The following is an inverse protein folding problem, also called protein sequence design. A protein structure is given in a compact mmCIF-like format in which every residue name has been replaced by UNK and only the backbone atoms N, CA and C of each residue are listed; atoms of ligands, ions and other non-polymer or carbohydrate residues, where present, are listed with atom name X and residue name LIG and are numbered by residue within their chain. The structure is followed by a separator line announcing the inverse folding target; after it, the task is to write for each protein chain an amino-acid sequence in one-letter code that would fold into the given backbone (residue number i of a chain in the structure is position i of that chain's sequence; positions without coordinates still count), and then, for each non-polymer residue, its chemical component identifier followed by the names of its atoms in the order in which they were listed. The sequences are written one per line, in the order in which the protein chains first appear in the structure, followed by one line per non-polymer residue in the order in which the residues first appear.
data_IF_104255718187
#
_entry.id   IF_104255718187
#
_cell.length_a   1.000
_cell.length_b   1.000
_cell.length_c   1.000
_cell.angle_alpha   90.00
_cell.angle_beta   90.00
_cell.angle_gamma   90.00
#
_symmetry.space_group_name_H-M   'P 1'
#
loop_
_entity.id
_entity.type
_entity.pdbx_description
1 polymer ?
#
# COMPACT_ATOMS: atom_id res chain seq x y z
N UNK A 1 -19.53 -4.50 9.02
CA UNK A 1 -18.80 -4.35 10.23
C UNK A 1 -19.29 -4.86 11.14
N UNK A 2 -18.75 -5.61 11.81
CA UNK A 2 -19.30 -6.93 12.73
C UNK A 2 -19.79 -5.72 14.24
N UNK A 3 -20.78 -5.60 14.54
CA UNK A 3 -21.04 -4.69 15.43
C UNK A 3 -20.58 -5.07 16.83
N UNK A 4 -19.91 -5.88 17.22
CA UNK A 4 -19.46 -6.46 18.42
C UNK A 4 -18.06 -5.71 18.82
N UNK A 5 -17.45 -5.22 17.63
CA UNK A 5 -15.85 -4.84 18.23
C UNK A 5 -16.12 -2.96 19.01
N UNK A 6 -15.74 -2.80 20.15
CA UNK A 6 -15.60 -2.07 20.74
C UNK A 6 -14.57 -1.21 20.28
N UNK A 7 -14.74 0.19 20.57
CA UNK A 7 -13.86 1.18 19.79
C UNK A 7 -12.62 1.02 20.62
N UNK A 8 -12.55 0.37 21.87
CA UNK A 8 -10.89 0.26 22.08
C UNK A 8 -10.25 -0.52 21.47
N UNK A 9 -10.76 -1.97 21.18
CA UNK A 9 -10.13 -2.88 20.82
C UNK A 9 -10.01 -2.24 19.14
N UNK A 10 -10.81 -1.79 18.40
CA UNK A 10 -10.34 -1.41 17.15
C UNK A 10 -9.49 -0.22 17.60
N UNK A 11 -9.37 0.37 18.93
CA UNK A 11 -8.05 1.27 18.35
C UNK A 11 -6.93 0.97 18.89
N UNK A 12 -7.37 -0.26 19.73
CA UNK A 12 -5.51 -1.08 20.11
C UNK A 12 -5.03 -1.79 18.75
N UNK A 13 -6.13 -2.67 17.76
CA UNK A 13 -5.91 -3.17 16.60
C UNK A 13 -5.23 -2.13 15.47
N UNK A 14 -5.44 -1.06 15.51
CA UNK A 14 -4.97 -0.21 14.59
C UNK A 14 -3.48 0.44 15.01
N UNK A 15 -3.44 0.53 16.38
CA UNK A 15 -2.35 0.97 17.17
C UNK A 15 -0.86 -0.30 16.67
N UNK A 16 -1.42 -1.42 17.04
CA UNK A 16 -0.22 -2.33 16.82
C UNK A 16 -0.08 -2.82 15.18
N UNK A 17 -1.51 -2.81 14.22
CA UNK A 17 -0.62 -2.61 13.20
C UNK A 17 0.05 -1.68 12.91
N UNK A 18 -0.03 -0.24 12.97
CA UNK A 18 0.86 1.09 12.97
C UNK A 18 1.97 1.07 13.36
N UNK A 19 2.51 0.43 14.84
CA UNK A 19 3.84 -0.22 15.43
C UNK A 19 4.74 -1.01 14.59
N UNK A 20 3.76 -2.30 14.64
CA UNK A 20 4.52 -3.40 13.57
C UNK A 20 4.86 -2.80 12.09
N UNK A 21 4.17 -1.75 11.50
CA UNK A 21 4.56 -1.13 10.57
C UNK A 21 6.14 -0.17 10.12
N UNK A 22 6.20 0.50 11.47
CA UNK A 22 7.04 1.64 11.74
C UNK A 22 8.70 0.59 11.99
N UNK A 23 7.89 -0.33 12.34
CA UNK A 23 9.15 -1.53 13.02
C UNK A 23 9.67 -2.29 11.98
N UNK A 24 9.25 -2.37 11.10
CA UNK A 24 9.43 -3.36 10.09
C UNK A 24 10.03 -2.13 9.05
N UNK A 25 9.37 -1.01 8.66
CA UNK A 25 9.95 -0.29 7.67
C UNK A 25 11.30 0.47 8.00
N UNK A 26 11.51 0.67 9.55
CA UNK A 26 12.91 0.84 10.10
C UNK A 26 13.92 -0.39 10.05
N UNK A 27 13.89 -1.43 10.35
CA UNK A 27 14.17 -2.58 9.88
C UNK A 27 14.72 -2.67 7.92
N UNK A 28 13.88 -2.36 6.90
CA UNK A 28 14.07 -2.78 5.84
C UNK A 28 14.82 -0.98 5.23
N UNK A 29 15.17 -0.17 6.33
CA UNK A 29 15.88 0.90 5.67
C UNK A 29 17.05 0.55 6.02
N UNK A 30 17.42 0.04 7.30
CA UNK A 30 18.21 -0.23 7.83
C UNK A 30 19.23 -1.59 7.05
N UNK A 31 17.97 -2.43 6.73
CA UNK A 31 19.06 -3.57 5.78
C UNK A 31 19.40 -2.98 4.58
N UNK A 32 18.55 -1.98 4.05
CA UNK A 32 19.23 -1.21 2.46
C UNK A 32 20.59 -0.75 3.06
N UNK A 33 20.69 -0.08 3.80
CA UNK A 33 21.84 0.40 4.16
C UNK A 33 22.93 -0.56 4.40
N UNK A 34 22.81 -1.66 4.86
CA UNK A 34 23.83 -1.81 5.77
C UNK A 34 24.25 -3.38 4.90
N UNK A 35 23.31 -3.86 4.16
CA UNK A 35 23.55 -5.39 3.24
C UNK A 35 23.68 -4.99 2.28
N UNK A 36 22.97 -3.81 1.57
CA UNK A 36 22.47 -3.54 -0.03
C UNK A 36 23.35 -2.91 -0.35
N UNK A 37 23.90 -1.46 0.42
CA UNK A 37 24.57 -0.44 0.07
C UNK A 37 26.36 -1.05 0.11
N UNK A 38 26.77 -0.66 -1.49
CA UNK A 38 28.34 -0.78 -1.38
C UNK A 38 28.86 -2.40 -2.29
N UNK A 39 27.08 -3.15 -2.48
CA UNK A 39 27.87 -4.74 -2.87
C UNK A 39 28.21 -4.35 -4.48
N UNK A 40 27.50 -2.90 -5.27
CA UNK A 40 27.63 -3.03 -6.89
C UNK A 40 26.99 -3.89 -7.72
N UNK A 41 25.78 -4.93 -6.92
CA UNK A 41 24.60 -5.53 -7.32
C UNK A 41 23.72 -4.99 -7.76
N UNK A 42 23.33 -4.29 -9.34
CA UNK A 42 22.06 -3.95 -9.81
C UNK A 42 20.97 -5.11 -9.78
N UNK A 43 19.96 -4.97 -9.33
CA UNK A 43 18.42 -5.50 -9.42
C UNK A 43 17.99 -5.97 -11.06
N UNK A 44 17.60 -7.34 -10.93
CA UNK A 44 17.37 -7.42 -12.39
C UNK A 44 15.89 -6.47 -12.57
N UNK A 45 15.63 -6.13 -13.97
CA UNK A 45 14.43 -5.68 -14.09
C UNK A 45 13.52 -6.70 -14.50
N UNK A 46 13.97 -7.67 -14.12
CA UNK A 46 12.97 -9.00 -14.35
C UNK A 46 12.26 -9.27 -13.31
N UNK A 47 10.94 -9.68 -12.48
CA UNK A 47 10.58 -9.58 -11.21
C UNK A 47 10.65 -10.92 -10.43
N UNK A 48 11.08 -11.99 -11.32
CA UNK A 48 11.47 -13.82 -11.32
C UNK A 48 12.80 -13.45 -10.58
N UNK A 49 13.60 -13.13 -11.31
CA UNK A 49 15.01 -12.67 -10.93
C UNK A 49 15.20 -11.69 -9.89
N UNK A 50 14.85 -10.86 -9.88
CA UNK A 50 14.63 -9.96 -8.54
C UNK A 50 14.75 -10.52 -7.22
N UNK A 51 13.02 -11.54 -7.20
CA UNK A 51 12.59 -12.23 -6.32
C UNK A 51 13.95 -13.22 -5.64
N UNK A 52 14.40 -13.88 -6.68
CA UNK A 52 15.28 -14.88 -6.73
C UNK A 52 17.06 -13.89 -5.83
N UNK A 53 17.27 -13.18 -6.41
CA UNK A 53 18.04 -12.05 -5.88
C UNK A 53 18.19 -11.49 -4.38
N UNK A 54 16.90 -11.05 -3.83
CA UNK A 54 16.80 -10.78 -2.80
C UNK A 54 17.22 -12.05 -1.77
N UNK A 55 16.09 -12.91 -2.24
CA UNK A 55 16.64 -14.16 -1.24
C UNK A 55 18.03 -14.78 -0.93
N UNK A 56 18.47 -14.70 -1.98
CA UNK A 56 20.15 -15.17 -2.17
C UNK A 56 20.70 -14.29 -1.01
N UNK A 57 20.26 -13.02 -1.14
CA UNK A 57 21.02 -11.97 -0.59
C UNK A 57 21.04 -11.90 1.00
N UNK A 58 19.97 -12.56 1.41
CA UNK A 58 19.63 -13.32 2.51
C UNK A 58 20.38 -13.92 2.96
N UNK A 59 19.93 -15.14 2.03
CA UNK A 59 20.71 -16.37 2.33
C UNK A 59 21.83 -16.47 2.59
N UNK A 60 23.01 -15.10 2.09
CA UNK A 60 24.14 -15.09 2.00
C UNK A 60 24.62 -14.40 3.03
N UNK A 61 24.13 -13.31 4.12
CA UNK A 61 23.97 -13.05 5.30
C UNK A 61 23.36 -13.79 6.58
N UNK A 62 22.44 -14.73 6.17
CA UNK A 62 22.05 -15.39 7.43
C UNK A 62 22.00 -17.44 6.72
N UNK A 63 22.93 -17.27 5.97
CA UNK A 63 23.10 -18.97 5.90
C UNK A 63 21.74 -19.64 4.89
N UNK A 64 22.22 -20.74 4.29
CA UNK A 64 21.25 -21.29 3.18
C UNK A 64 20.27 -21.77 4.05
N UNK A 65 20.23 -22.19 5.55
CA UNK A 65 18.99 -22.75 6.11
C UNK A 65 17.95 -21.56 5.91
N UNK A 66 18.54 -20.73 6.09
CA UNK A 66 17.17 -19.57 6.23
C UNK A 66 16.39 -19.78 4.53
N UNK A 67 16.92 -19.81 3.30
CA UNK A 67 16.47 -20.01 2.31
C UNK A 67 15.21 -20.32 2.23
N UNK A 68 14.91 -21.22 2.95
CA UNK A 68 13.26 -22.00 2.65
C UNK A 68 12.18 -20.57 3.43
N UNK A 69 12.40 -20.61 4.83
CA UNK A 69 12.23 -19.48 5.58
C UNK A 69 11.34 -18.14 4.59
N UNK A 70 12.48 -17.96 4.42
CA UNK A 70 12.79 -16.45 3.76
C UNK A 70 11.76 -16.52 2.58
N UNK A 71 11.97 -17.71 1.46
CA UNK A 71 10.48 -18.04 0.11
C UNK A 71 9.32 -18.34 0.66
N UNK A 72 8.91 -18.60 1.85
CA UNK A 72 7.72 -18.95 2.58
C UNK A 72 7.11 -17.33 3.14
N UNK A 73 7.87 -16.93 3.46
CA UNK A 73 7.62 -15.46 3.97
C UNK A 73 6.99 -14.43 3.11
N UNK A 74 7.90 -14.74 1.79
CA UNK A 74 8.10 -13.47 0.55
C UNK A 74 6.94 -14.15 -0.40
N UNK A 75 6.51 -15.33 -0.19
CA UNK A 75 5.08 -15.80 -0.82
C UNK A 75 4.00 -15.46 0.15
N UNK A 76 4.34 -15.85 1.29
CA UNK A 76 2.60 -15.35 1.96
C UNK A 76 2.64 -14.21 1.67
N UNK A 77 3.49 -13.17 1.78
CA UNK A 77 3.58 -11.84 1.87
C UNK A 77 2.84 -11.25 0.78
N UNK A 78 3.17 -11.44 -0.55
CA UNK A 78 3.07 -11.15 -1.95
C UNK A 78 1.47 -12.39 -1.79
N UNK A 79 1.05 -12.98 -1.21
CA UNK A 79 -0.03 -13.64 -1.92
C UNK A 79 -1.21 -12.65 -1.01
N UNK A 80 -1.09 -12.67 0.43
CA UNK A 80 -1.80 -12.11 1.17
C UNK A 80 -2.10 -10.68 0.56
N UNK A 81 -1.07 -9.87 0.00
CA UNK A 81 -1.46 -8.49 -0.32
C UNK A 81 -2.35 -9.06 -1.70
N UNK A 82 -1.79 -9.80 -2.73
CA UNK A 82 -2.91 -10.18 -4.24
C UNK A 82 -4.46 -10.12 -3.49
N UNK A 83 -4.22 -11.11 -2.56
CA UNK A 83 -5.84 -11.60 -1.79
C UNK A 83 -6.80 -10.50 -1.20
N UNK A 84 -6.28 -9.46 -0.61
CA UNK A 84 -6.58 -8.45 -0.24
C UNK A 84 -6.56 -7.15 -1.05
N UNK A 85 -6.08 -6.98 -1.85
CA UNK A 85 -6.47 -5.99 -3.27
C UNK A 85 -7.80 -6.59 -4.09
N UNK A 86 -7.32 -8.02 -4.40
CA UNK A 86 -9.00 -8.27 -5.15
C UNK A 86 -10.15 -8.88 -4.56
N UNK A 87 -9.97 -8.28 -2.94
CA UNK A 87 -11.12 -8.35 -2.17
C UNK A 87 -11.73 -7.29 -2.52
N UNK A 88 -10.72 -6.59 -1.74
CA UNK A 88 -10.83 -5.14 -1.25
C UNK A 88 -11.29 -4.13 -2.15
N UNK A 89 -10.45 -4.04 -3.35
CA UNK A 89 -10.45 -2.82 -4.81
C UNK A 89 -11.92 -3.35 -5.43
N UNK A 90 -12.37 -4.55 -5.53
CA UNK A 90 -13.83 -5.08 -6.17
C UNK A 90 -14.95 -4.27 -5.40
N UNK A 91 -14.97 -4.60 -3.83
CA UNK A 91 -15.80 -4.47 -3.06
C UNK A 91 -16.02 -3.15 -2.90
N UNK A 92 -14.95 -1.79 -2.70
CA UNK A 92 -14.92 -0.89 -2.67
C UNK A 92 -15.67 0.01 -3.90
N UNK A 93 -14.68 -0.36 -4.80
CA UNK A 93 -15.55 -0.02 -6.24
C UNK A 93 -16.46 0.11 -6.98
N UNK A 94 -17.69 -1.39 -6.28
CA UNK A 94 -18.75 -1.84 -6.26
C UNK A 94 -19.75 -0.44 -5.43
N UNK A 95 -19.49 -0.43 -4.67
CA UNK A 95 -20.16 0.35 -3.33
C UNK A 95 -20.04 2.11 -4.01
N UNK A 96 -18.49 2.11 -4.68
CA UNK A 96 -18.56 3.72 -5.42
C UNK A 96 -19.23 4.22 -6.75
N UNK A 97 -19.25 3.01 -7.14
CA UNK A 97 -19.68 2.72 -8.54
C UNK A 97 -21.31 3.21 -8.18
N UNK A 98 -21.88 2.55 -7.59
CA UNK A 98 -23.50 2.46 -7.10
C UNK A 98 -23.59 3.68 -6.12
N UNK A 99 -22.59 4.75 -5.79
CA UNK A 99 -22.82 5.75 -5.22
C UNK A 99 -22.70 7.16 -6.19
N UNK A 100 -21.84 6.91 -7.46
CA UNK A 100 -21.22 8.00 -8.57
C UNK A 100 -22.64 8.00 -9.85
N UNK A 101 -23.05 6.75 -10.27
CA UNK A 101 -23.81 6.52 -11.45
C UNK A 101 -25.29 6.37 -11.02
N UNK A 102 -26.09 6.88 -12.03
CA UNK A 102 -27.43 7.01 -12.05
C UNK A 102 -28.16 5.95 -11.15
N UNK A 103 -29.43 5.59 -10.89
CA UNK A 103 -30.19 4.53 -10.81
C UNK A 103 -30.67 3.88 -11.41
N UNK A 104 -29.77 2.67 -11.12
CA UNK A 104 -30.37 1.54 -12.44
C UNK A 104 -29.02 0.70 -13.24
N UNK A 105 -27.62 1.73 -12.81
CA UNK A 105 -26.26 1.47 -13.38
C UNK A 105 -25.32 1.42 -12.10
N UNK A 106 -25.43 -0.68 -11.67
CA UNK A 106 -24.44 -0.61 -10.46
C UNK A 106 -23.61 -1.97 -11.45
N UNK A 107 -22.21 -1.47 -11.52
CA UNK A 107 -21.20 -2.43 -11.71
C UNK A 107 -21.20 -3.47 -10.28
N UNK A 108 -21.37 -4.92 -10.81
CA UNK A 108 -21.24 -5.33 -9.18
C UNK A 108 -19.90 -5.94 -9.02
N UNK A 109 -19.95 -6.46 -8.07
CA UNK A 109 -18.27 -6.66 -7.24
C UNK A 109 -17.80 -8.08 -8.44
N UNK A 110 -18.44 -8.77 -9.18
CA UNK A 110 -18.07 -9.89 -9.96
C UNK A 110 -17.40 -9.00 -11.34
N UNK A 111 -18.12 -8.23 -11.59
CA UNK A 111 -17.80 -7.56 -12.66
C UNK A 111 -16.43 -6.46 -12.21
N UNK A 112 -16.29 -5.81 -11.15
CA UNK A 112 -14.80 -5.31 -11.28
C UNK A 112 -14.21 -6.19 -10.75
N UNK A 113 -14.42 -7.32 -10.32
CA UNK A 113 -13.26 -8.42 -9.66
C UNK A 113 -12.55 -8.98 -11.60
N UNK A 114 -13.15 -8.85 -12.37
CA UNK A 114 -12.97 -9.38 -13.61
C UNK A 114 -12.05 -8.23 -14.36
N UNK A 115 -12.61 -6.78 -14.38
CA UNK A 115 -11.69 -6.11 -14.54
C UNK A 115 -10.69 -5.63 -14.10
N UNK A 116 -10.61 -6.23 -12.58
CA UNK A 116 -9.26 -5.82 -12.09
C UNK A 116 -8.15 -7.15 -12.19
N UNK A 117 -9.04 -8.22 -12.62
CA UNK A 117 -7.87 -9.28 -13.09
C UNK A 117 -7.53 -9.35 -14.03
N UNK A 118 -8.57 -8.67 -15.13
CA UNK A 118 -8.47 -8.43 -16.35
C UNK A 118 -7.08 -7.84 -16.33
N UNK A 119 -7.09 -6.33 -15.82
CA UNK A 119 -6.08 -5.42 -16.42
C UNK A 119 -4.66 -5.62 -15.40
N UNK A 120 -5.17 -6.29 -14.01
CA UNK A 120 -3.68 -7.31 -13.79
C UNK A 120 -2.47 -7.88 -14.55
N UNK A 121 -3.60 -8.86 -15.32
CA UNK A 121 -2.97 -9.35 -16.21
C UNK A 121 -2.32 -8.98 -17.10
N UNK A 122 -3.23 -8.05 -18.22
CA UNK A 122 -2.83 -7.09 -18.96
C UNK A 122 -1.21 -6.24 -18.66
N UNK A 123 -1.28 -5.64 -17.53
CA UNK A 123 -0.25 -5.29 -17.18
C UNK A 123 1.34 -5.81 -16.65
N UNK A 124 0.67 -6.83 -15.98
CA UNK A 124 2.09 -8.11 -16.00
C UNK A 124 2.16 -8.73 -17.12
N UNK A 125 1.48 -9.45 -18.21
CA UNK A 125 2.32 -9.61 -19.56
C UNK A 125 3.03 -8.23 -20.08
N UNK A 126 2.41 -7.40 -20.41
CA UNK A 126 2.79 -6.23 -20.89
C UNK A 126 4.10 -5.04 -20.43
N UNK A 127 4.75 -5.85 -18.80
CA UNK A 127 5.71 -5.27 -18.28
C UNK A 127 6.79 -6.27 -17.55
N UNK A 128 5.96 -7.43 -17.64
CA UNK A 128 7.08 -8.31 -17.21
C UNK A 128 8.70 -8.26 -17.02
N UNK A 129 8.83 -7.99 -18.01
CA UNK A 129 10.74 -7.71 -18.02
C UNK A 129 10.80 -6.47 -17.78
N UNK A 130 9.97 -5.32 -17.11
CA UNK A 130 10.11 -4.02 -16.40
C UNK A 130 9.51 -4.20 -15.16
N UNK A 131 10.33 -4.32 -14.18
CA UNK A 131 9.54 -4.44 -12.88
C UNK A 131 10.27 -3.05 -12.09
N UNK A 132 11.39 -2.61 -12.46
CA UNK A 132 11.61 -1.45 -12.05
C UNK A 132 10.30 0.20 -12.62
N UNK A 133 10.16 -0.11 -13.74
CA UNK A 133 9.08 0.60 -14.25
C UNK A 133 7.55 0.01 -13.73
N UNK A 134 7.08 -0.63 -13.39
CA UNK A 134 6.38 -1.12 -12.31
C UNK A 134 6.30 -0.70 -11.20
N UNK A 135 7.58 -0.66 -10.31
CA UNK A 135 7.56 0.11 -8.96
C UNK A 135 7.45 1.36 -9.48
N UNK A 136 8.01 1.59 -10.58
CA UNK A 136 8.05 3.54 -10.53
C UNK A 136 6.78 4.11 -10.60
N UNK A 137 5.67 3.48 -11.45
CA UNK A 137 4.55 3.88 -11.74
C UNK A 137 3.45 3.65 -10.84
N UNK A 138 3.88 2.53 -9.74
CA UNK A 138 2.88 2.21 -8.79
C UNK A 138 3.51 3.25 -7.49
N UNK A 139 4.74 4.21 -7.72
CA UNK A 139 5.08 4.73 -6.15
C UNK A 139 4.61 6.25 -6.93
N UNK A 140 4.91 6.46 -8.20
CA UNK A 140 4.04 7.71 -8.60
C UNK A 140 2.71 8.10 -8.35
N UNK A 141 1.71 7.07 -8.73
CA UNK A 141 0.54 6.99 -8.29
C UNK A 141 0.15 6.66 -6.84
N UNK A 142 0.97 6.32 -6.20
CA UNK A 142 0.83 6.12 -4.90
C UNK A 142 0.84 7.85 -4.02
N UNK A 143 2.27 8.17 -4.33
CA UNK A 143 2.21 9.56 -4.06
C UNK A 143 1.57 10.69 -4.57
N UNK A 144 0.49 10.67 -6.06
CA UNK A 144 -0.14 11.67 -6.18
C UNK A 144 -1.82 11.52 -5.54
N UNK A 145 -2.01 10.09 -5.42
CA UNK A 145 -3.01 9.35 -4.78
C UNK A 145 -3.24 10.32 -3.15
N UNK A 146 -2.11 10.08 -2.52
CA UNK A 146 -1.85 10.15 -0.96
C UNK A 146 -2.50 11.08 -0.36
N UNK A 147 -2.20 12.46 -1.24
CA UNK A 147 -2.55 13.49 -0.39
C UNK A 147 -3.79 14.01 -0.81
N UNK A 148 -4.47 12.92 -2.17
CA UNK A 148 -6.45 13.44 -2.38
C UNK A 148 -7.06 12.98 -1.35
N UNK A 149 -6.26 11.56 -0.85
CA UNK A 149 -7.10 10.45 0.03
C UNK A 149 -6.91 11.32 1.11
N UNK A 150 -5.98 12.13 1.89
CA UNK A 150 -5.94 12.56 2.98
C UNK A 150 -6.72 13.85 2.98
N UNK A 151 -6.83 14.39 2.51
CA UNK A 151 -7.76 15.22 2.42
C UNK A 151 -9.13 15.41 2.25
N UNK A 152 -9.57 14.27 1.53
CA UNK A 152 -11.00 13.88 1.73
C UNK A 152 -11.30 13.04 3.11
N UNK A 153 -9.90 12.36 3.63
CA UNK A 153 -10.79 11.83 4.91
C UNK A 153 -10.86 13.08 6.00
N UNK A 154 -9.69 14.06 5.64
CA UNK A 154 -10.13 15.30 6.65
C UNK A 154 -11.12 15.90 6.63
N UNK A 155 -11.86 16.19 5.25
CA UNK A 155 -12.60 16.68 5.62
C UNK A 155 -14.13 16.38 5.84
N UNK A 156 -14.02 14.88 5.44
CA UNK A 156 -15.12 14.06 6.05
C UNK A 156 -15.25 14.03 7.73
N UNK A 157 -13.95 13.88 8.28
CA UNK A 157 -13.69 13.64 9.75
C UNK A 157 -13.97 14.70 10.56
N UNK A 158 -13.73 16.01 9.77
CA UNK A 158 -13.94 17.63 10.24
C UNK A 158 -15.30 18.21 10.18
N UNK A 159 -15.81 17.31 8.87
CA UNK A 159 -17.14 17.86 8.74
C UNK A 159 -18.52 17.64 9.23
N UNK A 160 -19.49 18.20 8.75
CA UNK A 160 -20.95 17.52 9.36
C UNK A 160 -21.19 16.46 8.96
N UNK A 161 -20.89 15.94 7.75
CA UNK A 161 -21.29 14.49 8.47
C UNK A 161 -21.39 13.50 9.33
N UNK A 162 -20.28 13.58 10.75
CA UNK A 162 -19.91 13.38 11.66
C UNK A 162 -19.92 14.20 12.63
N UNK A 163 -20.84 13.61 13.64
CA UNK A 163 -20.98 14.26 15.27
C UNK A 163 -19.99 14.70 15.61
N UNK A 164 -20.14 16.11 15.96
CA UNK A 164 -19.22 16.79 17.01
C UNK A 164 -18.24 16.45 17.94
N UNK A 165 -18.81 15.52 18.36
CA UNK A 165 -18.04 14.60 20.13
C UNK A 165 -17.05 13.78 19.03
N UNK A 166 -17.13 13.12 17.73
CA UNK A 166 -16.05 12.51 17.44
C UNK A 166 -15.14 13.24 16.06
N UNK A 167 -15.32 14.21 16.70
CA UNK A 167 -14.31 15.01 15.85
C UNK A 167 -13.11 14.77 16.50
N UNK A 168 -11.98 14.98 15.70
CA UNK A 168 -10.45 15.31 16.22
C UNK A 168 -10.35 16.62 16.53
N UNK A 169 -9.47 16.33 18.06
CA UNK A 169 -9.26 17.72 19.20
C UNK A 169 -8.23 18.01 17.81
N UNK A 170 -8.23 19.29 18.39
CA UNK A 170 -7.36 20.61 18.32
C UNK A 170 -5.67 19.99 17.27
N UNK A 171 -5.23 19.40 18.30
CA UNK A 171 -3.58 18.96 18.44
C UNK A 171 -3.42 17.79 16.62
N UNK A 172 -4.42 17.03 16.83
CA UNK A 172 -4.68 16.06 15.58
C UNK A 172 -5.04 17.09 13.91
N UNK A 173 -5.75 18.04 14.50
CA UNK A 173 -6.38 18.53 13.45
C UNK A 173 -5.20 19.25 12.89
N UNK A 174 -4.24 20.08 13.62
CA UNK A 174 -3.06 20.69 12.93
C UNK A 174 -2.21 20.03 12.39
N UNK A 175 -1.90 18.50 13.33
CA UNK A 175 -0.81 17.72 13.11
C UNK A 175 -1.60 16.75 11.68
N UNK A 176 -2.62 16.91 11.28
CA UNK A 176 -3.11 16.24 10.12
C UNK A 176 -3.07 17.54 8.61
N UNK A 177 -3.11 18.41 8.93
CA UNK A 177 -2.99 19.11 7.84
C UNK A 177 -1.70 19.43 7.81
N UNK A 178 -0.22 19.92 8.93
CA UNK A 178 1.03 19.31 8.40
C UNK A 178 1.17 18.56 7.66
N UNK A 179 0.98 17.08 8.03
CA UNK A 179 1.06 15.72 7.25
C UNK A 179 0.76 15.74 6.23
N UNK A 180 -0.51 16.55 5.62
CA UNK A 180 -0.91 16.72 4.40
C UNK A 180 -0.19 17.59 3.76
N UNK A 181 0.19 18.69 4.15
CA UNK A 181 1.29 19.74 3.91
C UNK A 181 2.60 19.11 3.15
N UNK A 182 3.07 17.97 4.23
CA UNK A 182 3.96 17.53 3.88
C UNK A 182 4.24 16.59 2.99
N UNK A 183 2.79 15.38 2.51
CA UNK A 183 2.46 14.36 1.85
C UNK A 183 2.89 15.42 0.55
N UNK A 184 2.13 16.50 0.14
CA UNK A 184 2.05 17.75 -0.80
C UNK A 184 3.50 17.78 -1.78
N UNK A 185 4.37 18.39 -0.62
CA UNK A 185 5.89 18.90 -1.15
C UNK A 185 6.58 17.78 -1.47
N UNK A 186 5.94 16.98 -0.58
CA UNK A 186 7.25 15.51 -0.92
C UNK A 186 6.64 14.96 -2.70
N UNK A 187 5.44 14.90 -2.86
CA UNK A 187 4.85 14.56 -4.53
C UNK A 187 5.15 15.04 -5.08
N UNK A 188 5.56 16.67 -4.93
CA UNK A 188 5.93 17.76 -6.02
C UNK A 188 7.53 17.76 -6.18
N UNK A 189 8.21 17.36 -4.86
CA UNK A 189 9.50 16.99 -5.16
C UNK A 189 9.81 15.39 -6.20
N UNK A 190 9.25 14.64 -5.48
CA UNK A 190 9.43 13.41 -6.25
C UNK A 190 9.32 13.41 -7.82
N UNK A 191 8.24 14.36 -8.01
CA UNK A 191 7.49 14.86 -9.52
C UNK A 191 8.81 15.20 -9.83
N UNK A 192 9.29 16.04 -9.70
CA UNK A 192 10.82 16.85 -9.93
C UNK A 192 11.97 16.21 -10.36
N UNK A 193 12.15 14.92 -9.86
CA UNK A 193 13.02 14.19 -9.85
C UNK A 193 13.07 12.91 -10.66
N UNK A 194 11.86 13.06 -11.14
CA UNK A 194 11.69 11.53 -11.92
C UNK A 194 12.54 12.25 -13.07
#
# INVERSE_FOLDING_TARGET
LNPELGERQVRWDFNMGYATTIIIGLSFILLGGLVMYGQGQEFSNSGAIFANQLINMYTDSLGQWSKAFIGVAAFTTMFSTSLSTLDGSPRVMAKTSSLLFAPGYQINYLAWLVILVIGSVLIYLGLTDQMGTLITVGTVLSFISAPFYALIIYRVVTGPSLPKEHHPGLWVKIFSLLAIALLIGFSLWYLTTL
#
